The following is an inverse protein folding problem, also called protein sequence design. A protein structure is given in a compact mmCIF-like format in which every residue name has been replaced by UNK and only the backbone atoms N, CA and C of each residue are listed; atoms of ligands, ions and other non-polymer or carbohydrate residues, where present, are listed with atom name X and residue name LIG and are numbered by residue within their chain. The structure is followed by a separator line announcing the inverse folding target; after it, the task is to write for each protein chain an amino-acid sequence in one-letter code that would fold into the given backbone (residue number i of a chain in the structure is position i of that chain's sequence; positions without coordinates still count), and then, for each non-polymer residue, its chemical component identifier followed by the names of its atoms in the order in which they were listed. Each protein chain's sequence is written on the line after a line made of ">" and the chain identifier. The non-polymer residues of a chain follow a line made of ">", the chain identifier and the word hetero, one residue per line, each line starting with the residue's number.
data_IF_289980556619
#
_entry.id   IF_289980556619
#
_cell.length_a   1.000
_cell.length_b   1.000
_cell.length_c   1.000
_cell.angle_alpha   90.00
_cell.angle_beta   90.00
_cell.angle_gamma   90.00
#
_symmetry.space_group_name_H-M   'P 1'
#
loop_
_entity.id
_entity.type
_entity.pdbx_description
1 polymer ?
#
# COMPACT_ATOMS: atom_id res chain seq x y z
N UNK A 1 70.72 102.04 28.16
CA UNK A 1 71.79 100.97 27.61
C UNK A 1 71.14 99.68 27.66
N UNK A 2 70.52 99.74 27.13
CA UNK A 2 69.42 97.70 26.87
C UNK A 2 68.81 98.40 25.68
N UNK A 3 68.23 96.98 24.53
CA UNK A 3 67.33 96.57 23.80
C UNK A 3 67.17 97.73 22.04
N UNK A 4 67.72 96.85 21.41
CA UNK A 4 68.34 96.88 20.35
C UNK A 4 68.51 95.34 19.11
N UNK A 5 68.08 94.23 20.23
CA UNK A 5 68.54 92.99 19.41
C UNK A 5 67.48 92.08 19.41
N UNK A 6 65.83 92.56 19.62
CA UNK A 6 64.96 91.91 19.31
C UNK A 6 63.80 92.00 18.30
N UNK A 7 64.07 92.97 17.55
CA UNK A 7 63.28 93.06 16.52
C UNK A 7 63.72 92.96 15.21
N UNK A 8 64.75 92.17 14.86
CA UNK A 8 65.31 91.81 13.91
C UNK A 8 64.93 90.16 13.35
N UNK A 9 65.06 89.40 14.84
CA UNK A 9 65.00 88.14 14.34
C UNK A 9 63.41 87.57 14.56
N UNK A 10 62.25 88.15 15.09
CA UNK A 10 60.83 88.30 14.82
C UNK A 10 60.50 88.55 13.48
N UNK A 11 60.89 89.50 12.69
CA UNK A 11 60.74 89.65 11.02
C UNK A 11 61.53 88.83 10.58
N UNK A 12 62.44 87.56 10.92
CA UNK A 12 62.91 86.96 9.94
C UNK A 12 61.96 85.41 10.55
N UNK A 13 61.78 85.31 11.71
CA UNK A 13 60.42 84.19 11.92
C UNK A 13 58.79 84.51 11.10
N UNK A 14 58.63 85.78 10.71
CA UNK A 14 57.67 85.76 9.98
C UNK A 14 57.44 85.79 8.83
N UNK A 15 58.83 85.93 8.31
CA UNK A 15 58.91 85.76 6.81
C UNK A 15 58.96 84.13 6.22
N UNK A 16 59.46 83.37 7.38
CA UNK A 16 59.35 81.86 7.19
C UNK A 16 58.21 81.58 7.63
N UNK A 17 57.49 82.21 8.04
CA UNK A 17 55.96 81.40 8.19
C UNK A 17 55.22 81.87 7.52
N UNK A 18 55.43 83.21 6.48
CA UNK A 18 54.47 83.75 5.57
C UNK A 18 54.89 82.68 4.36
N UNK A 19 56.42 82.35 4.05
CA UNK A 19 56.63 81.13 2.83
C UNK A 19 55.85 79.94 3.33
N UNK A 20 55.80 79.27 4.44
CA UNK A 20 55.04 78.16 4.39
C UNK A 20 53.69 78.26 4.57
N UNK A 21 52.75 78.87 4.20
CA UNK A 21 51.10 79.12 4.44
C UNK A 21 51.09 79.27 2.58
N UNK A 22 52.00 80.00 2.04
CA UNK A 22 51.34 80.32 0.63
C UNK A 22 51.75 78.93 -0.09
N UNK A 23 52.38 77.94 -0.07
CA UNK A 23 52.84 76.97 0.02
C UNK A 23 51.42 75.57 -0.12
N UNK A 24 50.68 75.63 0.91
CA UNK A 24 49.52 74.90 1.62
C UNK A 24 48.64 75.23 0.51
N UNK A 25 48.63 76.59 -0.21
CA UNK A 25 47.60 77.05 -0.78
C UNK A 25 47.31 76.07 -2.19
N UNK A 26 48.17 75.62 -2.23
CA UNK A 26 48.33 75.06 -4.03
C UNK A 26 48.09 73.58 -4.27
N UNK A 27 48.03 73.21 -2.76
CA UNK A 27 47.39 71.76 -2.74
C UNK A 27 45.87 71.68 -3.61
N UNK A 28 45.34 71.75 -4.58
CA UNK A 28 44.67 71.34 -5.04
C UNK A 28 43.85 69.68 -4.93
N UNK A 29 43.39 69.78 -3.83
CA UNK A 29 42.79 68.45 -3.56
C UNK A 29 41.46 68.88 -4.86
N UNK A 30 42.14 68.14 -5.79
CA UNK A 30 40.21 67.77 -6.91
C UNK A 30 39.86 66.71 -5.75
N UNK A 31 38.77 67.07 -5.15
CA UNK A 31 37.56 66.57 -4.62
C UNK A 31 36.71 66.50 -6.07
N UNK A 32 36.85 64.95 -6.08
CA UNK A 32 35.88 64.59 -7.35
C UNK A 32 34.57 64.84 -6.41
N UNK A 33 33.78 65.97 -6.69
CA UNK A 33 32.74 65.96 -6.31
C UNK A 33 31.81 65.39 -7.23
N UNK A 34 31.44 64.14 -7.07
CA UNK A 34 30.37 63.47 -7.81
C UNK A 34 29.57 64.44 -7.57
N UNK A 35 28.90 64.47 -8.30
CA UNK A 35 27.22 65.58 -8.44
C UNK A 35 26.47 65.03 -7.46
N UNK A 36 26.18 65.64 -6.43
CA UNK A 36 24.94 64.96 -5.57
C UNK A 36 23.69 63.95 -5.88
N UNK A 37 23.28 64.47 -7.33
CA UNK A 37 22.55 64.51 -8.36
C UNK A 37 22.84 63.60 -8.79
N UNK A 38 23.64 62.77 -9.06
CA UNK A 38 24.10 61.69 -9.87
C UNK A 38 24.41 60.46 -9.06
N UNK A 39 24.70 60.51 -7.50
CA UNK A 39 24.60 59.43 -6.53
C UNK A 39 23.02 59.31 -6.07
N UNK A 40 21.88 60.16 -6.20
CA UNK A 40 20.72 59.99 -5.71
C UNK A 40 20.11 58.96 -6.84
N UNK A 41 20.69 59.56 -7.66
CA UNK A 41 19.66 58.93 -9.57
C UNK A 41 20.23 57.01 -9.16
N UNK A 42 21.35 56.88 -8.91
CA UNK A 42 21.66 55.46 -8.86
C UNK A 42 21.37 54.95 -7.47
N UNK A 43 21.39 55.37 -6.32
CA UNK A 43 20.89 55.13 -5.10
C UNK A 43 19.48 54.81 -5.47
N UNK A 44 18.01 55.74 -6.49
CA UNK A 44 17.15 54.88 -6.55
C UNK A 44 16.94 54.18 -7.50
N UNK A 45 17.78 54.18 -8.30
CA UNK A 45 17.98 53.15 -9.36
C UNK A 45 18.31 51.41 -8.95
N UNK A 46 19.24 51.60 -7.72
CA UNK A 46 19.53 50.08 -6.68
C UNK A 46 18.46 49.81 -6.10
N UNK A 47 17.66 51.11 -5.17
CA UNK A 47 16.58 50.53 -4.89
C UNK A 47 15.04 50.05 -5.67
N UNK A 48 14.83 50.43 -6.95
CA UNK A 48 13.93 50.13 -7.88
C UNK A 48 14.29 48.63 -8.40
N UNK A 49 15.52 48.04 -8.78
CA UNK A 49 16.27 47.16 -9.02
C UNK A 49 16.05 46.15 -8.27
N UNK A 50 16.38 46.71 -6.72
CA UNK A 50 16.06 45.12 -5.42
C UNK A 50 14.94 45.34 -4.93
N UNK A 51 13.59 46.16 -5.74
CA UNK A 51 12.48 45.62 -4.98
C UNK A 51 11.90 44.86 -6.15
N UNK A 52 11.97 45.02 -7.16
CA UNK A 52 12.04 44.39 -8.36
C UNK A 52 12.48 42.56 -8.29
N UNK A 53 13.33 42.47 -8.12
CA UNK A 53 14.24 41.25 -7.64
C UNK A 53 13.56 40.75 -6.60
N UNK A 54 12.93 41.30 -5.30
CA UNK A 54 12.18 41.00 -4.19
C UNK A 54 10.58 40.16 -5.20
N UNK A 55 10.04 40.91 -5.80
CA UNK A 55 8.48 41.06 -6.33
C UNK A 55 9.12 39.50 -7.12
N UNK A 56 10.02 39.32 -8.10
CA UNK A 56 10.10 37.99 -8.99
C UNK A 56 10.77 37.17 -7.61
N UNK A 57 11.05 37.04 -6.70
CA UNK A 57 11.30 36.25 -5.88
C UNK A 57 10.04 35.66 -5.36
N UNK A 58 9.45 36.52 -4.81
CA UNK A 58 8.06 36.22 -4.08
C UNK A 58 7.27 35.40 -5.18
N UNK A 59 6.95 35.96 -6.40
CA UNK A 59 6.35 34.88 -7.29
C UNK A 59 7.00 34.10 -7.69
N UNK A 60 8.44 33.50 -7.84
CA UNK A 60 8.61 32.26 -8.21
C UNK A 60 8.04 31.26 -6.69
N UNK A 61 8.54 32.02 -5.52
CA UNK A 61 7.81 31.18 -4.16
C UNK A 61 6.66 30.80 -4.21
N UNK A 62 5.54 31.66 -4.27
CA UNK A 62 4.56 31.52 -4.76
C UNK A 62 4.05 30.59 -5.59
N UNK A 63 4.57 30.60 -7.03
CA UNK A 63 4.25 29.16 -7.74
C UNK A 63 4.81 27.85 -7.21
N UNK A 64 5.77 28.03 -6.75
CA UNK A 64 6.53 26.65 -6.36
C UNK A 64 5.45 25.73 -5.05
N UNK A 65 5.12 27.14 -4.46
CA UNK A 65 4.10 26.60 -3.08
C UNK A 65 2.92 25.73 -3.98
N UNK A 66 2.30 26.66 -4.71
CA UNK A 66 1.00 26.17 -5.56
C UNK A 66 0.95 25.58 -6.12
N UNK A 67 2.41 24.76 -6.97
CA UNK A 67 2.86 23.67 -7.67
C UNK A 67 3.04 22.45 -6.33
N UNK A 68 3.69 22.90 -4.85
CA UNK A 68 3.75 21.51 -4.11
C UNK A 68 1.87 21.57 -3.65
N UNK A 69 1.49 22.45 -3.06
CA UNK A 69 0.28 21.79 -2.73
C UNK A 69 -0.81 21.05 -3.63
N UNK A 70 -0.72 21.65 -4.94
CA UNK A 70 -1.59 20.67 -6.30
C UNK A 70 -0.65 19.51 -6.05
N UNK A 71 0.19 19.01 -6.15
CA UNK A 71 0.61 18.03 -6.21
C UNK A 71 0.50 17.08 -4.65
N UNK A 72 0.69 17.47 -3.62
CA UNK A 72 -0.14 16.82 -2.64
C UNK A 72 -1.75 16.75 -2.06
N UNK A 73 -2.51 17.40 -2.86
CA UNK A 73 -3.91 17.39 -3.01
C UNK A 73 -4.16 16.05 -4.06
N UNK A 74 -3.09 15.92 -5.19
CA UNK A 74 -3.54 15.16 -5.99
C UNK A 74 -2.94 13.62 -5.60
N UNK A 75 -1.90 13.70 -4.73
CA UNK A 75 -0.89 12.33 -4.29
C UNK A 75 -2.92 11.81 -3.55
N UNK A 76 -3.15 13.03 -2.16
CA UNK A 76 -4.49 12.69 -1.85
C UNK A 76 -5.53 12.24 -1.98
N UNK A 77 -6.00 12.37 -3.08
CA UNK A 77 -7.06 12.49 -3.93
C UNK A 77 -6.81 10.78 -4.39
N UNK A 78 -5.68 10.62 -5.49
CA UNK A 78 -5.28 9.49 -5.50
C UNK A 78 -5.51 8.02 -4.72
N UNK A 79 -5.02 8.48 -3.65
CA UNK A 79 -4.80 7.12 -2.42
C UNK A 79 -6.45 7.09 -1.76
N UNK A 80 -7.03 8.43 -1.28
CA UNK A 80 -8.45 7.86 -1.12
C UNK A 80 -9.37 7.45 -2.41
N UNK A 81 -9.46 7.55 -3.23
CA UNK A 81 -9.97 6.92 -4.76
C UNK A 81 -9.37 5.04 -4.72
N UNK A 82 -8.34 5.29 -4.50
CA UNK A 82 -8.10 4.03 -4.92
C UNK A 82 -8.85 2.94 -3.00
N UNK A 83 -8.58 3.52 -2.53
CA UNK A 83 -8.99 3.19 -0.95
C UNK A 83 -10.48 2.65 -0.98
N UNK A 84 -11.29 3.90 -1.62
CA UNK A 84 -12.99 3.46 -1.51
C UNK A 84 -12.90 2.74 -2.76
N UNK A 85 -12.17 2.46 -3.82
CA UNK A 85 -12.53 0.99 -4.37
C UNK A 85 -12.19 -0.05 -4.17
N UNK A 86 -11.20 0.06 -3.17
CA UNK A 86 -10.33 -0.70 -2.76
C UNK A 86 -12.19 -1.71 -1.19
N UNK A 87 -12.45 -0.60 -0.87
CA UNK A 87 -13.56 -1.22 0.03
C UNK A 87 -14.69 -1.40 -0.60
N UNK A 88 -15.27 -0.74 -1.48
CA UNK A 88 -15.82 -1.30 -2.82
C UNK A 88 -16.18 -2.70 -2.95
N UNK A 89 -15.41 -3.11 -3.54
CA UNK A 89 -14.73 -4.42 -4.26
C UNK A 89 -15.37 -5.18 -2.76
N UNK A 90 -14.33 -4.86 -2.08
CA UNK A 90 -14.73 -5.59 -0.67
C UNK A 90 -16.06 -6.17 -0.45
N UNK A 91 -17.08 -5.07 -0.76
CA UNK A 91 -18.07 -5.02 0.03
C UNK A 91 -18.88 -6.00 -1.06
N UNK A 92 -18.16 -6.18 -2.20
CA UNK A 92 -19.24 -7.38 -3.04
C UNK A 92 -18.54 -8.64 -2.95
N UNK A 93 -17.05 -8.61 -2.91
CA UNK A 93 -16.26 -9.99 -2.86
C UNK A 93 -17.09 -10.59 -1.69
N UNK A 94 -16.39 -9.99 -0.28
CA UNK A 94 -16.84 -10.56 0.99
C UNK A 94 -18.18 -11.79 1.06
N UNK A 95 -19.04 -11.30 0.67
CA UNK A 95 -20.31 -11.86 0.65
C UNK A 95 -20.14 -13.37 -0.41
N UNK A 96 -19.64 -13.37 -1.49
CA UNK A 96 -19.36 -14.69 -1.96
C UNK A 96 -18.19 -15.13 -1.50
N UNK A 97 -17.45 -15.26 -0.99
CA UNK A 97 -16.15 -15.30 -0.37
C UNK A 97 -17.05 -16.37 1.00
N UNK A 98 -18.00 -15.65 1.71
CA UNK A 98 -18.46 -16.38 2.73
C UNK A 98 -19.23 -17.83 2.16
N UNK A 99 -20.16 -17.30 1.13
CA UNK A 99 -20.97 -18.61 0.61
C UNK A 99 -20.39 -19.30 -0.03
N UNK A 100 -18.88 -19.26 -0.60
CA UNK A 100 -18.05 -20.51 -1.10
C UNK A 100 -17.58 -21.28 0.45
N UNK A 101 -17.56 -20.45 1.28
CA UNK A 101 -17.24 -21.32 2.78
C UNK A 101 -18.28 -22.01 3.17
N UNK A 102 -19.67 -21.65 3.18
CA UNK A 102 -20.87 -22.07 3.37
C UNK A 102 -21.05 -23.81 2.46
N UNK A 103 -20.88 -23.28 1.14
CA UNK A 103 -20.90 -24.19 -0.08
C UNK A 103 -20.12 -25.40 0.45
N UNK A 104 -18.63 -25.35 0.42
CA UNK A 104 -17.73 -26.06 0.49
C UNK A 104 -17.67 -27.23 1.98
N UNK A 105 -18.64 -26.08 3.47
CA UNK A 105 -18.73 -27.23 4.38
C UNK A 105 -19.96 -27.67 4.20
N UNK A 106 -21.52 -27.15 3.34
CA UNK A 106 -22.20 -28.35 3.02
C UNK A 106 -22.10 -28.97 2.09
N UNK A 107 -20.66 -28.95 1.29
CA UNK A 107 -20.29 -30.32 0.33
C UNK A 107 -20.10 -31.11 1.51
N UNK A 108 -18.24 -31.06 2.45
CA UNK A 108 -18.14 -31.86 3.18
C UNK A 108 -19.01 -32.57 4.03
N UNK A 109 -20.24 -32.03 5.27
CA UNK A 109 -21.00 -32.37 5.74
C UNK A 109 -22.05 -33.52 4.88
N UNK A 110 -22.30 -33.72 3.43
CA UNK A 110 -23.34 -34.26 2.75
C UNK A 110 -22.41 -35.58 2.27
N UNK A 111 -21.17 -35.52 1.85
CA UNK A 111 -20.89 -36.90 1.11
C UNK A 111 -19.83 -37.33 2.35
N UNK A 112 -19.76 -37.02 4.04
CA UNK A 112 -19.28 -37.90 4.46
C UNK A 112 -19.97 -39.83 4.46
N UNK A 113 -19.20 -40.65 4.62
CA UNK A 113 -19.80 -41.41 4.18
C UNK A 113 -21.15 -41.79 5.18
N UNK A 114 -21.49 -41.92 6.63
CA UNK A 114 -22.33 -42.35 6.55
C UNK A 114 -23.84 -41.70 6.20
N UNK A 115 -24.14 -40.32 5.79
CA UNK A 115 -24.99 -39.74 5.70
C UNK A 115 -25.05 -39.90 4.46
N UNK A 116 -24.12 -39.98 3.18
CA UNK A 116 -24.04 -40.54 1.82
C UNK A 116 -24.56 -41.61 1.73
N UNK A 117 -24.10 -42.85 2.33
CA UNK A 117 -24.87 -43.96 2.75
C UNK A 117 -26.46 -43.97 2.54
N UNK A 118 -26.96 -43.72 3.96
CA UNK A 118 -27.62 -43.25 4.67
C UNK A 118 -29.08 -42.66 3.82
N UNK A 119 -28.14 -41.80 2.44
CA UNK A 119 -29.21 -41.15 1.42
C UNK A 119 -29.17 -41.92 0.38
N UNK A 120 -28.06 -42.83 -0.08
CA UNK A 120 -28.52 -43.67 -1.45
C UNK A 120 -29.21 -44.65 -1.30
N UNK A 121 -28.13 -45.69 0.08
CA UNK A 121 -28.67 -47.15 -0.02
C UNK A 121 -30.32 -47.35 0.31
N UNK A 122 -30.77 -48.38 -0.73
CA UNK A 122 -31.68 -48.94 -0.66
C UNK A 122 -32.24 -50.58 -0.16
N UNK A 123 -32.72 -51.00 0.75
CA UNK A 123 -32.73 -52.51 0.89
C UNK A 123 -33.30 -52.92 -0.30
N UNK A 124 -32.10 -54.28 -0.76
CA UNK A 124 -32.69 -54.72 -2.15
C UNK A 124 -31.75 -54.57 -3.34
N UNK A 125 -31.02 -53.09 -2.84
CA UNK A 125 -30.34 -52.73 -4.37
C UNK A 125 -28.81 -53.63 -4.60
N UNK A 126 -28.31 -53.32 -5.51
CA UNK A 126 -27.21 -54.30 -6.26
C UNK A 126 -26.74 -53.88 -5.81
N UNK A 127 -24.85 -54.59 -5.76
CA UNK A 127 -23.73 -54.30 -5.19
C UNK A 127 -22.92 -53.30 -6.36
N UNK A 128 -22.99 -53.44 -7.56
CA UNK A 128 -22.66 -52.26 -8.92
C UNK A 128 -23.19 -51.25 -8.72
N UNK A 129 -24.78 -51.07 -8.53
CA UNK A 129 -25.46 -49.67 -8.44
C UNK A 129 -25.16 -48.81 -6.74
N UNK A 130 -25.32 -49.64 -6.47
CA UNK A 130 -24.66 -48.88 -4.94
C UNK A 130 -23.22 -48.20 -5.33
N UNK A 131 -22.23 -49.37 -5.33
CA UNK A 131 -21.03 -48.46 -5.82
C UNK A 131 -20.95 -47.26 -7.30
N UNK A 132 -21.58 -47.60 -7.71
CA UNK A 132 -21.89 -46.34 -8.83
C UNK A 132 -22.50 -45.08 -8.33
N UNK A 133 -23.74 -45.14 -7.71
CA UNK A 133 -24.45 -44.12 -7.10
C UNK A 133 -22.95 -43.39 -6.27
N UNK A 134 -22.68 -44.10 -5.41
CA UNK A 134 -22.14 -43.79 -4.36
C UNK A 134 -21.01 -42.66 -5.14
N UNK A 135 -19.83 -43.41 -6.00
CA UNK A 135 -19.23 -42.57 -6.38
C UNK A 135 -19.54 -41.43 -7.28
N UNK A 136 -20.89 -41.83 -7.83
CA UNK A 136 -21.41 -40.29 -8.63
C UNK A 136 -21.66 -39.41 -7.96
N UNK A 137 -22.85 -39.40 -6.64
CA UNK A 137 -22.93 -38.48 -5.79
C UNK A 137 -21.39 -37.78 -5.17
N UNK A 138 -20.52 -38.42 -4.80
CA UNK A 138 -19.51 -37.58 -4.38
C UNK A 138 -18.91 -36.37 -5.46
N UNK A 139 -18.60 -37.17 -7.17
CA UNK A 139 -18.03 -36.35 -7.68
C UNK A 139 -18.85 -35.06 -8.19
N UNK A 140 -20.63 -35.36 -8.43
CA UNK A 140 -21.44 -34.57 -8.82
C UNK A 140 -21.69 -33.14 -7.15
N UNK A 141 -21.65 -33.46 -6.71
CA UNK A 141 -21.34 -32.53 -5.53
C UNK A 141 -20.24 -32.02 -4.97
N UNK A 142 -18.90 -32.61 -5.55
CA UNK A 142 -17.71 -31.66 -6.00
C UNK A 142 -17.83 -30.75 -7.37
N UNK A 143 -18.60 -31.21 -8.44
CA UNK A 143 -18.45 -30.35 -9.19
C UNK A 143 -19.27 -29.43 -9.50
N UNK A 144 -20.44 -29.60 -8.43
CA UNK A 144 -21.19 -28.42 -8.25
C UNK A 144 -20.43 -27.38 -7.71
N UNK A 145 -19.46 -27.61 -6.92
CA UNK A 145 -19.09 -25.99 -6.12
C UNK A 145 -17.58 -25.95 -6.73
N UNK A 146 -17.62 -26.63 -7.78
CA UNK A 146 -16.22 -26.67 -8.10
C UNK A 146 -15.44 -24.98 -8.61
N UNK A 147 -16.64 -23.89 -8.96
CA UNK A 147 -16.37 -22.28 -9.19
C UNK A 147 -16.09 -21.93 -7.79
N UNK A 148 -16.42 -22.38 -6.59
CA UNK A 148 -16.23 -22.09 -4.85
C UNK A 148 -14.81 -21.78 -5.29
N UNK A 149 -14.07 -22.23 -5.76
CA UNK A 149 -12.18 -22.26 -5.83
C UNK A 149 -11.71 -21.21 -5.92
N UNK A 150 -12.44 -20.19 -6.19
CA UNK A 150 -12.10 -18.68 -7.11
C UNK A 150 -11.94 -17.97 -5.29
N UNK A 151 -12.63 -18.38 -4.31
CA UNK A 151 -12.93 -17.53 -3.42
C UNK A 151 -12.61 -17.74 -1.83
N UNK A 152 -11.96 -19.35 -1.72
CA UNK A 152 -11.21 -19.93 -1.17
C UNK A 152 -9.84 -19.79 -1.36
N UNK A 153 -9.37 -19.91 0.05
CA UNK A 153 -7.40 -19.78 0.16
C UNK A 153 -6.69 -21.45 -0.90
N UNK A 154 -5.64 -21.29 -1.24
CA UNK A 154 -5.49 -22.94 -1.92
C UNK A 154 -5.23 -24.29 -1.20
N UNK A 155 -5.08 -23.61 0.95
CA UNK A 155 -4.81 -24.59 1.92
C UNK A 155 -6.56 -25.08 2.00
N UNK A 156 -7.43 -24.50 2.02
CA UNK A 156 -8.89 -24.85 1.91
C UNK A 156 -9.18 -25.62 0.66
N UNK A 157 -8.89 -25.40 -0.26
CA UNK A 157 -9.08 -26.26 -1.99
C UNK A 157 -8.17 -26.85 -1.43
N UNK A 158 -7.30 -27.37 -1.53
CA UNK A 158 -6.45 -28.38 -1.37
C UNK A 158 -7.12 -29.57 -0.71
N UNK A 159 -7.11 -28.94 0.86
CA UNK A 159 -7.81 -29.93 1.65
C UNK A 159 -9.52 -30.57 1.66
N UNK A 160 -10.29 -29.85 0.46
CA UNK A 160 -11.30 -29.85 -0.06
C UNK A 160 -10.60 -31.28 -0.98
N UNK A 161 -9.97 -30.74 -2.01
CA UNK A 161 -9.89 -31.70 -2.95
C UNK A 161 -9.25 -33.99 -2.57
N UNK A 162 -8.24 -33.27 -1.46
CA UNK A 162 -7.58 -34.21 -1.31
C UNK A 162 -9.02 -35.22 -0.62
N UNK A 163 -9.76 -34.40 0.12
CA UNK A 163 -11.23 -35.20 0.83
C UNK A 163 -12.00 -36.03 0.15
N UNK A 164 -12.05 -35.20 -1.32
CA UNK A 164 -12.59 -35.97 -2.05
C UNK A 164 -12.23 -37.63 -2.97
N UNK A 165 -10.50 -37.18 -2.97
CA UNK A 165 -9.94 -38.22 -3.72
C UNK A 165 -10.04 -39.49 -2.65
N UNK A 166 -9.80 -38.97 -1.44
CA UNK A 166 -9.83 -40.14 -0.15
C UNK A 166 -11.34 -40.71 -0.42
N UNK A 167 -12.55 -39.92 0.06
CA UNK A 167 -13.50 -40.86 -0.40
C UNK A 167 -14.08 -41.86 -1.32
N UNK A 168 -13.42 -41.35 -2.56
CA UNK A 168 -13.40 -41.95 -3.65
C UNK A 168 -12.75 -43.64 -3.24
N UNK A 169 -11.53 -42.93 -3.05
CA UNK A 169 -10.31 -44.43 -2.58
C UNK A 169 -11.10 -44.98 -1.49
N UNK A 170 -11.65 -44.70 -0.20
CA UNK A 170 -12.38 -45.43 0.70
C UNK A 170 -13.30 -46.30 0.40
N UNK A 171 -13.91 -45.48 -1.09
CA UNK A 171 -15.25 -46.30 -1.30
C UNK A 171 -14.97 -47.29 -2.23
N UNK A 172 -14.29 -47.20 -3.28
CA UNK A 172 -13.53 -48.42 -3.93
C UNK A 172 -12.84 -49.40 -3.03
N UNK A 173 -11.42 -49.07 -2.26
CA UNK A 173 -11.32 -50.33 -1.47
C UNK A 173 -11.84 -51.42 -0.88
N UNK A 174 -13.20 -50.45 -0.48
CA UNK A 174 -14.33 -51.51 0.41
C UNK A 174 -15.02 -52.20 -0.29
N UNK A 175 -15.79 -51.83 -1.55
CA UNK A 175 -16.19 -52.37 -2.70
C UNK A 175 -14.87 -53.63 -3.08
N UNK A 176 -13.83 -53.49 -3.19
CA UNK A 176 -12.97 -54.21 -3.40
C UNK A 176 -12.52 -55.73 -2.81
N UNK A 177 -12.34 -55.32 -1.54
CA UNK A 177 -12.36 -55.88 -0.01
C UNK A 177 -13.51 -56.83 -0.05
N UNK A 178 -14.58 -56.62 -0.38
CA UNK A 178 -15.85 -57.63 -0.02
C UNK A 178 -15.90 -58.53 -1.03
N UNK A 179 -16.63 -59.86 -0.75
CA UNK A 179 -16.45 -60.79 -1.62
C UNK A 179 -18.23 -60.22 -2.40
N UNK A 180 -18.10 -60.77 -3.91
CA UNK A 180 -19.50 -60.69 -4.51
C UNK A 180 -20.41 -61.54 -3.87
N UNK A 181 -20.46 -62.19 -3.20
CA UNK A 181 -21.56 -62.65 -2.74
C UNK A 181 -22.27 -62.27 -1.70
N UNK A 182 -21.01 -61.48 -0.79
CA UNK A 182 -21.80 -60.28 0.34
C UNK A 182 -23.15 -59.64 0.09
N UNK A 183 -24.03 -59.73 1.34
CA UNK A 183 -25.07 -59.07 1.52
C UNK A 183 -24.47 -57.34 1.22
N UNK A 184 -25.62 -56.50 0.52
CA UNK A 184 -25.18 -55.18 0.01
C UNK A 184 -25.11 -54.60 1.52
N UNK A 185 -26.13 -55.19 2.36
CA UNK A 185 -26.66 -54.79 3.74
C UNK A 185 -24.81 -54.28 4.58
N UNK A 186 -24.39 -55.37 4.20
CA UNK A 186 -22.84 -55.38 5.28
C UNK A 186 -21.60 -54.55 4.38
N UNK A 187 -21.78 -53.93 3.12
CA UNK A 187 -21.00 -53.23 2.19
C UNK A 187 -21.44 -51.51 3.01
N UNK A 188 -22.86 -51.79 3.23
CA UNK A 188 -23.33 -49.98 3.58
C UNK A 188 -22.78 -49.86 4.90
N UNK A 189 -23.36 -50.83 5.74
CA UNK A 189 -22.76 -51.27 7.23
C UNK A 189 -21.30 -50.73 7.68
N UNK A 190 -20.29 -51.32 6.61
CA UNK A 190 -19.29 -51.17 6.78
C UNK A 190 -18.80 -49.78 6.16
N UNK A 191 -18.97 -49.13 5.19
CA UNK A 191 -18.77 -47.80 4.82
C UNK A 191 -19.38 -47.04 6.18
N UNK A 192 -20.34 -47.08 6.46
CA UNK A 192 -20.60 -45.88 7.67
C UNK A 192 -19.76 -46.24 8.98
N UNK A 193 -19.45 -47.51 8.69
CA UNK A 193 -18.06 -47.62 10.54
C UNK A 193 -17.16 -47.16 10.04
N UNK A 194 -16.54 -46.70 8.93
CA UNK A 194 -15.05 -46.17 8.38
C UNK A 194 -15.02 -44.72 9.24
N UNK A 195 -13.86 -44.66 9.50
CA UNK A 195 -13.18 -43.31 9.81
C UNK A 195 -13.02 -42.39 8.95
N UNK A 196 -13.29 -41.58 8.91
CA UNK A 196 -13.22 -40.04 7.80
C UNK A 196 -12.21 -39.00 8.13
N UNK A 197 -11.09 -39.46 8.94
CA UNK A 197 -10.48 -37.90 9.35
C UNK A 197 -9.75 -37.10 8.44
N UNK A 198 -9.58 -37.64 7.03
CA UNK A 198 -9.18 -36.49 6.24
C UNK A 198 -10.36 -36.09 5.78
N UNK A 199 -12.05 -36.14 5.84
CA UNK A 199 -12.74 -35.06 5.81
C UNK A 199 -13.03 -33.84 6.79
N UNK A 200 -13.04 -34.76 8.18
CA UNK A 200 -12.98 -33.94 9.75
C UNK A 200 -11.99 -33.08 9.76
N UNK A 201 -10.63 -32.95 8.97
CA UNK A 201 -9.35 -32.29 8.80
C UNK A 201 -9.77 -31.41 7.61
N UNK A 202 -10.24 -31.78 6.74
CA UNK A 202 -10.73 -30.75 5.47
C UNK A 202 -11.69 -29.44 6.15
N UNK A 203 -12.76 -30.12 7.06
CA UNK A 203 -13.62 -28.89 7.52
C UNK A 203 -13.20 -28.42 8.57
N UNK A 204 -12.23 -28.20 9.31
CA UNK A 204 -11.05 -28.02 10.31
C UNK A 204 -10.54 -26.90 9.72
N UNK A 205 -9.66 -27.25 8.50
CA UNK A 205 -9.20 -26.22 7.87
C UNK A 205 -9.73 -25.29 7.30
N UNK A 206 -10.99 -25.54 6.51
CA UNK A 206 -11.57 -24.69 5.98
C UNK A 206 -12.47 -24.04 7.13
N UNK A 207 -13.17 -24.23 8.41
CA UNK A 207 -13.17 -23.49 9.66
C UNK A 207 -11.89 -22.26 9.62
N UNK A 208 -11.05 -23.22 10.38
CA UNK A 208 -9.87 -21.79 10.69
C UNK A 208 -9.73 -20.63 9.77
N UNK A 209 -9.78 -21.48 8.02
CA UNK A 209 -9.24 -20.18 7.38
C UNK A 209 -10.31 -19.26 7.06
N UNK A 210 -11.67 -19.55 7.59
CA UNK A 210 -13.11 -18.83 7.28
C UNK A 210 -12.35 -17.37 8.57
N UNK A 211 -12.43 -18.08 10.00
CA UNK A 211 -12.01 -17.35 10.79
C UNK A 211 -11.16 -16.18 10.64
N UNK A 212 -9.58 -16.49 10.04
CA UNK A 212 -8.70 -15.43 9.43
C UNK A 212 -9.32 -14.45 8.55
N UNK A 213 -10.48 -14.31 7.77
CA UNK A 213 -11.11 -13.85 6.74
C UNK A 213 -11.57 -12.64 7.53
N UNK A 214 -12.34 -12.88 8.79
CA UNK A 214 -13.33 -11.67 9.50
C UNK A 214 -12.04 -10.94 10.48
#
# INVERSE_FOLDING_TARGET
>A
MVETRDFASLNEMAKVGVFSIGRIENLKIERKTVPLRQNFRIMNAIIVYSLMAAGLLIMVATVILLYRLIRMKDAELRNGSKYELKVQALKIIMPLKVQAYERFLLYLERVQLPQLVKRIYTPGMEKGTLHLLLLQNVREEFEHNLAQQLYVSNSTWDAVFNAKEELVNQINTTFEQLKDEEDVSIIAQSLVALPNPVVEQAIAVLKHDFERLL
#
